data_IF_582787868224
#
_entry.id   IF_582787868224
#
_cell.length_a   1.000
_cell.length_b   1.000
_cell.length_c   1.000
_cell.angle_alpha   90.00
_cell.angle_beta   90.00
_cell.angle_gamma   90.00
#
_symmetry.space_group_name_H-M   'P 1'
#
loop_
_entity.id
_entity.type
_entity.pdbx_description
1 polymer ?
#
# COMPACT_ATOMS: atom_id res chain seq x y z
N UNK A 1 -7.96 -16.73 -29.81
CA UNK A 1 -7.20 -15.67 -29.39
C UNK A 1 -7.49 -14.72 -28.52
N UNK A 2 -6.82 -14.50 -27.32
CA UNK A 2 -8.00 -13.39 -26.00
C UNK A 2 -7.18 -11.91 -26.79
N UNK A 3 -8.12 -11.24 -25.82
CA UNK A 3 -7.93 -9.80 -26.70
C UNK A 3 -6.74 -9.55 -25.55
N UNK A 4 -6.20 -8.13 -26.38
CA UNK A 4 -4.74 -7.57 -25.88
C UNK A 4 -5.80 -6.66 -24.74
N UNK A 5 -4.77 -7.31 -23.01
CA UNK A 5 -5.48 -6.57 -21.78
C UNK A 5 -5.08 -5.40 -21.84
N UNK A 6 -4.97 -4.35 -21.36
CA UNK A 6 -4.95 -2.63 -21.48
C UNK A 6 -5.10 -2.11 -20.41
N UNK A 7 -5.94 -3.01 -19.39
CA UNK A 7 -6.15 -2.22 -18.02
C UNK A 7 -5.23 -2.79 -16.72
N UNK A 8 -3.93 -2.10 -16.88
CA UNK A 8 -2.64 -2.68 -15.65
C UNK A 8 -3.21 -1.55 -14.67
N UNK A 9 -3.88 -0.66 -14.64
CA UNK A 9 -4.21 0.16 -13.63
C UNK A 9 -5.28 -0.84 -12.32
N UNK A 10 -6.31 -1.38 -13.00
CA UNK A 10 -7.51 -2.20 -12.30
C UNK A 10 -6.02 -3.57 -11.76
N UNK A 11 -6.20 -4.54 -12.08
CA UNK A 11 -4.94 -5.11 -11.77
C UNK A 11 -4.24 -5.63 -13.10
N UNK A 12 -2.78 -6.56 -12.34
CA UNK A 12 -1.99 -6.83 -13.15
C UNK A 12 -1.43 -8.23 -13.78
N UNK A 13 -1.20 -8.68 -14.93
CA UNK A 13 -1.16 -10.32 -14.62
C UNK A 13 0.18 -10.59 -13.70
N UNK A 14 0.69 -11.89 -13.32
CA UNK A 14 1.16 -12.18 -12.38
C UNK A 14 2.72 -12.57 -13.36
N UNK A 15 3.91 -11.70 -12.93
CA UNK A 15 5.25 -11.56 -13.44
C UNK A 15 5.61 -13.32 -13.45
N UNK A 16 6.39 -13.78 -14.52
CA UNK A 16 6.30 -14.96 -14.49
C UNK A 16 7.55 -15.44 -13.23
N UNK A 17 9.04 -14.39 -12.67
CA UNK A 17 9.59 -14.74 -11.86
C UNK A 17 8.86 -14.91 -10.28
N UNK A 18 7.80 -13.87 -10.78
CA UNK A 18 7.05 -14.05 -8.94
C UNK A 18 6.03 -14.96 -8.71
N UNK A 19 5.95 -15.36 -10.13
CA UNK A 19 5.13 -17.21 -10.25
C UNK A 19 5.96 -18.15 -9.77
N UNK A 20 7.26 -18.46 -9.80
CA UNK A 20 7.95 -19.14 -9.76
C UNK A 20 8.68 -19.44 -8.50
N UNK A 21 8.61 -18.22 -7.73
CA UNK A 21 8.90 -18.14 -6.40
C UNK A 21 7.88 -18.30 -5.77
N UNK A 22 6.37 -18.25 -5.88
CA UNK A 22 5.58 -19.08 -5.33
C UNK A 22 5.04 -19.86 -5.50
N UNK A 23 5.38 -20.48 -6.52
CA UNK A 23 5.24 -21.97 -6.53
C UNK A 23 5.95 -22.88 -5.48
N UNK A 24 7.76 -22.22 -5.64
CA UNK A 24 8.85 -23.31 -4.74
C UNK A 24 7.83 -23.23 -3.68
N UNK A 25 7.63 -21.80 -2.69
CA UNK A 25 7.04 -21.75 -1.22
C UNK A 25 5.69 -22.84 -1.16
N UNK A 26 4.74 -22.81 -1.83
CA UNK A 26 3.56 -23.65 -2.29
C UNK A 26 4.03 -25.14 -2.11
N UNK A 27 5.06 -25.44 -3.03
CA UNK A 27 5.58 -26.93 -2.87
C UNK A 27 6.23 -27.33 -1.98
N UNK A 28 7.58 -26.40 -2.01
CA UNK A 28 8.50 -26.88 -1.18
C UNK A 28 8.83 -26.06 0.28
N UNK A 29 8.41 -25.08 0.35
CA UNK A 29 9.06 -23.92 1.57
C UNK A 29 7.66 -23.82 2.45
N UNK A 30 6.85 -24.69 2.61
CA UNK A 30 5.42 -24.47 3.10
C UNK A 30 5.36 -24.00 4.21
N UNK A 31 6.30 -24.28 5.44
CA UNK A 31 6.70 -24.14 6.28
C UNK A 31 5.82 -22.64 7.02
N UNK A 32 5.40 -22.61 8.05
CA UNK A 32 4.63 -22.17 8.80
C UNK A 32 5.84 -21.03 9.80
N UNK A 33 5.86 -19.27 9.54
CA UNK A 33 6.67 -18.89 10.46
C UNK A 33 6.46 -18.92 12.01
N UNK A 34 5.48 -19.14 12.14
CA UNK A 34 5.14 -19.27 13.86
C UNK A 34 5.80 -20.54 14.20
N UNK A 35 5.95 -21.45 13.99
CA UNK A 35 6.37 -22.71 13.97
C UNK A 35 7.90 -22.34 14.70
N UNK A 36 8.01 -22.98 15.76
CA UNK A 36 9.61 -22.53 16.77
C UNK A 36 10.90 -23.62 16.91
N UNK A 37 10.03 -24.88 16.75
CA UNK A 37 10.29 -26.20 17.13
C UNK A 37 11.06 -27.30 16.08
N UNK A 38 11.41 -26.72 14.33
CA UNK A 38 11.72 -27.43 13.72
C UNK A 38 12.18 -26.65 12.22
N UNK A 39 12.73 -27.09 11.35
CA UNK A 39 13.84 -25.95 10.44
C UNK A 39 12.52 -25.84 9.60
N UNK A 40 11.52 -26.28 8.93
CA UNK A 40 10.17 -25.46 8.25
C UNK A 40 10.15 -24.08 9.01
N UNK A 41 9.97 -24.17 9.76
CA UNK A 41 9.39 -22.80 10.64
C UNK A 41 10.37 -21.65 10.49
N UNK A 42 11.68 -22.19 10.76
CA UNK A 42 12.97 -21.15 10.93
C UNK A 42 13.27 -20.79 9.63
N UNK A 43 12.99 -21.63 8.81
CA UNK A 43 12.97 -21.24 7.15
C UNK A 43 11.94 -20.13 6.45
N UNK A 44 10.76 -20.54 7.01
CA UNK A 44 9.81 -19.61 6.68
C UNK A 44 9.80 -18.17 7.21
N UNK A 45 10.13 -18.25 8.29
CA UNK A 45 10.45 -17.46 9.38
C UNK A 45 11.80 -16.53 8.41
N UNK A 46 12.85 -16.88 8.51
CA UNK A 46 14.44 -16.18 7.32
C UNK A 46 13.27 -15.36 6.12
N UNK A 47 12.60 -16.26 5.39
CA UNK A 47 12.29 -15.62 3.69
C UNK A 47 11.01 -14.70 4.51
N UNK A 48 9.89 -15.09 5.33
CA UNK A 48 9.25 -13.27 5.99
C UNK A 48 9.96 -12.54 6.36
N UNK A 49 11.30 -12.70 7.44
CA UNK A 49 11.90 -11.30 7.51
C UNK A 49 12.84 -10.74 6.25
N UNK A 50 13.30 -11.40 5.16
CA UNK A 50 14.10 -10.95 4.25
C UNK A 50 12.74 -10.27 3.38
N UNK A 51 11.61 -10.62 3.00
CA UNK A 51 10.98 -10.06 2.11
C UNK A 51 10.48 -8.78 3.13
N UNK A 52 10.44 -8.38 4.29
CA UNK A 52 10.08 -7.24 5.16
C UNK A 52 11.26 -6.18 5.08
N UNK A 53 12.44 -6.83 5.46
CA UNK A 53 13.83 -5.69 5.07
C UNK A 53 13.56 -5.35 3.61
N UNK A 54 13.27 -6.40 2.19
CA UNK A 54 13.17 -5.89 1.12
C UNK A 54 11.91 -4.89 0.94
N UNK A 55 10.30 -4.71 1.22
CA UNK A 55 9.31 -4.17 1.13
C UNK A 55 9.98 -2.66 1.76
N UNK A 56 10.80 -2.70 2.94
CA UNK A 56 10.89 -1.44 3.81
C UNK A 56 11.83 -0.61 3.15
N UNK A 57 13.08 -1.26 2.43
CA UNK A 57 13.68 -0.86 1.75
C UNK A 57 13.60 -0.23 0.44
N UNK A 58 12.26 -0.47 0.26
CA UNK A 58 11.72 0.37 -1.31
C UNK A 58 11.48 1.77 -1.04
N UNK A 59 10.76 2.08 0.34
CA UNK A 59 10.33 3.42 0.90
C UNK A 59 11.55 3.98 1.97
N UNK A 60 12.67 3.29 2.04
CA UNK A 60 13.75 3.55 2.93
C UNK A 60 12.79 3.63 4.78
N UNK A 61 12.48 2.86 4.56
CA UNK A 61 11.53 2.41 6.22
C UNK A 61 12.29 1.14 6.78
N UNK A 62 11.96 1.15 8.30
CA UNK A 62 12.52 -0.11 8.44
C UNK A 62 12.16 -1.30 8.86
N UNK A 63 12.70 -2.60 8.88
CA UNK A 63 12.07 -3.65 9.09
C UNK A 63 10.17 -3.77 10.05
N UNK A 64 10.60 -3.36 11.17
CA UNK A 64 9.76 -3.27 12.00
C UNK A 64 8.52 -1.86 11.86
N UNK A 65 8.89 -1.46 11.12
CA UNK A 65 8.01 -0.58 10.53
C UNK A 65 6.68 -1.02 8.90
N UNK A 66 7.25 -2.60 8.79
CA UNK A 66 6.21 -2.86 7.93
C UNK A 66 5.09 -4.26 8.72
N UNK A 67 4.01 -3.64 8.31
CA UNK A 67 2.71 -4.97 8.89
C UNK A 67 2.66 -5.43 7.15
N UNK A 68 2.73 -6.67 6.97
CA UNK A 68 2.03 -7.79 6.20
C UNK A 68 0.38 -7.41 6.29
N UNK A 69 -0.41 -7.27 5.01
CA UNK A 69 -1.70 -7.44 4.75
C UNK A 69 -2.53 -8.19 4.01
N UNK A 70 -3.51 -7.97 3.40
CA UNK A 70 -4.26 -8.77 2.37
C UNK A 70 -4.18 -7.81 1.11
N UNK A 71 -4.16 -6.76 0.66
CA UNK A 71 -4.16 -5.50 -0.11
C UNK A 71 -3.86 -4.16 0.39
N UNK A 72 -4.31 -3.03 -0.27
CA UNK A 72 -4.19 -1.65 0.04
C UNK A 72 -6.01 -1.21 0.94
N UNK A 73 -6.86 -2.04 0.51
CA UNK A 73 -7.62 -2.54 1.07
C UNK A 73 -7.98 -2.39 2.83
N UNK A 74 -7.35 -3.89 3.11
CA UNK A 74 -7.00 -4.12 4.21
C UNK A 74 -5.94 -2.84 4.80
N UNK A 75 -4.92 -2.31 4.39
CA UNK A 75 -4.23 -1.84 4.96
C UNK A 75 -4.70 -0.23 5.20
N UNK A 76 -5.39 0.61 3.98
CA UNK A 76 -6.07 1.49 4.19
C UNK A 76 -7.10 1.44 5.68
N UNK A 77 -8.01 0.56 5.70
CA UNK A 77 -8.44 0.41 6.43
C UNK A 77 -8.45 0.34 8.20
N UNK A 78 -6.98 -0.53 8.18
CA UNK A 78 -6.13 -0.60 9.24
C UNK A 78 -5.36 1.22 9.73
N UNK A 79 -4.77 1.74 8.98
CA UNK A 79 -3.98 2.92 8.98
C UNK A 79 -5.36 3.82 9.28
N UNK A 80 -6.70 4.01 8.65
CA UNK A 80 -7.83 4.81 9.15
C UNK A 80 -8.98 4.56 10.86
N UNK A 81 -9.27 3.36 10.32
CA UNK A 81 -10.09 2.59 11.52
C UNK A 81 -8.85 2.52 12.57
N UNK A 82 -8.25 1.91 12.62
CA UNK A 82 -6.90 1.66 14.17
C UNK A 82 -7.04 2.69 14.68
N UNK A 83 -7.17 4.50 13.93
CA UNK A 83 -6.45 5.45 14.71
C UNK A 83 -7.63 6.29 15.80
N UNK A 84 -8.81 5.16 15.31
CA UNK A 84 -10.15 5.46 16.35
C UNK A 84 -10.29 6.02 17.50
N UNK A 85 -9.70 5.35 18.35
CA UNK A 85 -9.74 4.96 19.85
C UNK A 85 -7.72 5.96 20.37
N UNK A 86 -7.20 5.87 19.76
CA UNK A 86 -5.97 6.90 19.60
C UNK A 86 -6.74 8.59 19.99
N UNK A 87 -7.12 8.71 18.29
CA UNK A 87 -8.17 10.40 18.23
C UNK A 87 -9.28 10.40 19.68
N UNK A 88 -9.93 9.30 19.81
CA UNK A 88 -10.92 9.34 20.92
C UNK A 88 -10.14 9.70 22.45
N UNK A 89 -9.15 8.92 22.60
CA UNK A 89 -8.22 9.06 23.96
C UNK A 89 -7.31 10.52 23.96
N UNK A 90 -7.06 11.17 22.71
CA UNK A 90 -6.23 12.52 22.70
C UNK A 90 -7.33 13.67 22.62
N UNK A 91 -8.82 13.69 22.27
CA UNK A 91 -10.04 14.09 22.15
C UNK A 91 -9.09 15.19 20.18
N UNK A 92 -8.64 14.26 19.68
CA UNK A 92 -8.34 14.57 18.51
C UNK A 92 -9.68 13.74 17.32
N UNK A 93 -10.64 14.42 17.03
CA UNK A 93 -11.48 13.99 15.74
C UNK A 93 -12.04 14.58 14.92
N UNK A 94 -11.02 15.34 14.34
CA UNK A 94 -10.56 15.67 12.88
C UNK A 94 -10.04 14.91 12.19
N UNK A 95 -10.42 14.70 10.86
CA UNK A 95 -9.63 13.85 10.01
C UNK A 95 -9.72 14.73 8.86
N UNK A 96 -8.59 14.52 7.57
CA UNK A 96 -8.55 15.36 6.38
C UNK A 96 -8.47 14.30 5.48
N UNK A 97 -9.03 14.33 4.52
CA UNK A 97 -9.11 13.32 2.82
C UNK A 97 -9.11 14.38 1.99
N UNK A 98 -8.55 13.91 0.74
CA UNK A 98 -9.12 13.58 -0.75
C UNK A 98 -10.18 13.59 -1.07
N UNK A 99 -11.10 14.20 -2.38
CA UNK A 99 -12.30 14.26 -2.87
C UNK A 99 -12.24 12.94 -4.11
N UNK A 100 -11.10 12.61 -4.50
CA UNK A 100 -10.82 11.64 -5.10
C UNK A 100 -10.23 10.55 -4.52
N UNK A 101 -10.32 10.33 -3.28
CA UNK A 101 -9.93 8.92 -2.79
C UNK A 101 -10.17 7.93 -3.43
N UNK A 102 -9.26 6.54 -3.72
CA UNK A 102 -10.18 5.49 -3.64
C UNK A 102 -11.16 4.96 -2.61
N UNK A 103 -12.44 4.22 -2.57
CA UNK A 103 -13.44 4.20 -1.92
C UNK A 103 -12.65 2.80 -0.74
N UNK A 104 -11.78 2.80 -0.11
CA UNK A 104 -10.88 2.26 0.58
C UNK A 104 -10.16 2.82 1.36
N UNK A 105 -10.51 4.09 1.31
CA UNK A 105 -10.16 5.22 2.09
C UNK A 105 -11.78 5.99 2.08
N UNK A 106 -12.27 6.05 1.36
CA UNK A 106 -13.39 7.01 1.70
C UNK A 106 -14.34 6.19 2.61
N UNK A 107 -14.82 4.94 2.22
CA UNK A 107 -15.41 4.34 3.27
C UNK A 107 -14.98 4.05 4.69
N UNK A 108 -13.73 4.57 5.21
CA UNK A 108 -13.37 4.09 6.35
C UNK A 108 -13.78 5.52 6.54
N UNK A 109 -13.24 6.89 6.22
CA UNK A 109 -13.18 8.06 6.68
C UNK A 109 -15.01 8.14 7.11
N UNK A 110 -15.75 7.70 5.76
CA UNK A 110 -17.40 7.84 5.95
C UNK A 110 -17.76 6.78 8.01
N UNK A 111 -17.20 5.48 7.81
CA UNK A 111 -17.17 5.16 8.85
C UNK A 111 -17.36 6.07 10.48
N UNK A 112 -15.86 6.53 10.14
CA UNK A 112 -15.39 7.56 11.57
C UNK A 112 -16.43 8.55 11.61
N UNK A 113 -16.78 9.43 10.53
CA UNK A 113 -17.90 10.21 10.81
C UNK A 113 -18.65 9.70 11.07
N UNK A 114 -19.30 8.49 10.76
CA UNK A 114 -20.45 7.65 11.69
C UNK A 114 -20.16 7.38 13.05
N UNK A 115 -18.86 7.34 13.46
CA UNK A 115 -18.32 7.34 14.70
C UNK A 115 -17.98 8.71 15.90
N UNK A 116 -18.37 9.64 14.90
CA UNK A 116 -18.35 11.03 15.59
C UNK A 116 -16.78 12.34 15.47
N UNK A 117 -16.39 11.50 14.30
CA UNK A 117 -15.34 12.40 13.80
C UNK A 117 -15.61 13.91 13.00
N UNK A 118 -14.97 14.73 13.06
CA UNK A 118 -15.23 15.63 12.35
C UNK A 118 -14.26 15.55 10.71
N UNK A 119 -15.39 15.35 9.07
CA UNK A 119 -14.38 14.56 8.02
C UNK A 119 -14.20 15.85 7.35
N UNK A 120 -12.81 16.58 6.75
CA UNK A 120 -13.00 17.32 6.23
C UNK A 120 -12.46 16.84 4.38
N UNK A 121 -12.86 16.95 3.72
CA UNK A 121 -12.56 16.05 2.50
C UNK A 121 -12.55 17.12 1.19
N UNK A 122 -11.27 17.64 0.70
CA UNK A 122 -10.53 18.38 0.22
C UNK A 122 -11.22 18.15 -1.10
N UNK A 123 -11.25 19.19 -2.29
CA UNK A 123 -11.53 19.08 -3.39
C UNK A 123 -9.79 18.87 -4.33
N UNK A 124 -10.14 19.00 -5.42
CA UNK A 124 -9.25 19.10 -6.80
C UNK A 124 -9.18 20.40 -7.46
N UNK A 125 -8.17 20.57 -7.70
CA UNK A 125 -8.12 21.82 -9.37
C UNK A 125 -8.71 21.24 -10.33
N UNK A 126 -8.65 21.86 -11.82
CA UNK A 126 -8.82 21.51 -12.86
C UNK A 126 -8.07 20.68 -13.37
N UNK A 127 -6.47 20.09 -13.05
CA UNK A 127 -5.75 19.83 -13.36
C UNK A 127 -5.88 18.05 -12.90
N UNK A 128 -7.08 17.82 -11.96
CA UNK A 128 -7.10 16.77 -11.01
C UNK A 128 -5.68 16.93 -9.81
N UNK A 129 -4.90 17.49 -9.26
CA UNK A 129 -4.02 17.82 -8.23
C UNK A 129 -4.78 18.62 -7.19
N UNK A 130 -4.66 18.01 -5.95
CA UNK A 130 -5.14 18.70 -4.63
C UNK A 130 -4.17 19.97 -4.44
N UNK A 131 -4.86 20.99 -4.11
CA UNK A 131 -3.86 22.26 -3.79
C UNK A 131 -3.00 21.92 -2.51
N UNK A 132 -2.00 22.07 -2.21
CA UNK A 132 -1.65 22.09 -0.44
C UNK A 132 -1.86 23.04 0.19
N UNK A 133 -2.14 24.00 -0.38
CA UNK A 133 -2.77 25.34 0.31
C UNK A 133 -4.11 25.18 1.25
N UNK A 134 -5.00 24.13 0.35
CA UNK A 134 -6.12 23.85 1.05
C UNK A 134 -5.97 22.81 1.48
N UNK A 135 -5.22 22.45 2.26
CA UNK A 135 -4.68 21.05 2.99
C UNK A 135 -4.43 21.89 4.55
N UNK A 136 -3.14 22.77 4.04
CA UNK A 136 -3.03 24.24 5.23
C UNK A 136 -4.10 24.56 6.08
N UNK A 137 -4.79 25.27 5.12
CA UNK A 137 -6.06 25.69 5.45
C UNK A 137 -7.00 25.48 6.49
N UNK A 138 -7.34 23.65 6.13
CA UNK A 138 -8.07 22.80 6.71
C UNK A 138 -7.66 21.99 7.98
N UNK A 139 -6.20 21.92 8.38
CA UNK A 139 -5.91 21.58 9.62
C UNK A 139 -5.70 22.48 10.35
N UNK A 140 -6.05 22.07 11.60
CA UNK A 140 -6.41 22.37 12.66
C UNK A 140 -6.16 21.30 14.04
N UNK A 141 -6.12 22.01 15.29
CA UNK A 141 -5.24 21.20 16.40
C UNK A 141 -5.40 20.27 16.90
N UNK A 142 -6.78 19.82 16.53
CA UNK A 142 -7.07 18.76 16.87
C UNK A 142 -7.86 17.74 15.75
N UNK A 143 -6.73 18.12 14.40
CA UNK A 143 -6.55 16.97 13.41
C UNK A 143 -5.79 16.22 13.64
N UNK A 144 -6.13 14.73 13.70
CA UNK A 144 -5.66 13.29 13.89
C UNK A 144 -4.73 12.75 12.94
N UNK A 145 -5.61 13.19 11.50
CA UNK A 145 -5.27 12.47 10.42
C UNK A 145 -5.36 13.37 8.93
N UNK A 146 -3.89 13.23 8.19
CA UNK A 146 -4.16 13.37 6.75
C UNK A 146 -3.88 12.45 6.24
N UNK A 147 -4.93 11.82 4.91
CA UNK A 147 -4.67 10.66 4.26
C UNK A 147 -4.75 11.46 2.69
N UNK A 148 -3.95 11.38 1.71
CA UNK A 148 -3.80 11.94 0.49
C UNK A 148 -3.40 10.55 -0.51
N UNK A 149 -4.30 10.17 -1.57
CA UNK A 149 -3.47 9.16 -2.06
C UNK A 149 -2.02 9.47 -3.35
N UNK A 150 -1.62 8.48 -3.45
CA UNK A 150 0.01 9.14 -4.63
C UNK A 150 -0.24 9.63 -5.45
N UNK A 151 -1.18 8.28 -6.38
CA UNK A 151 -1.20 8.35 -7.80
C UNK A 151 -3.19 7.97 -7.80
N UNK A 152 -3.36 9.08 -8.25
CA UNK A 152 -5.02 8.89 -8.66
C UNK A 152 -5.21 7.02 -9.96
N UNK A 153 -6.17 6.34 -9.43
CA UNK A 153 -6.23 5.64 -9.83
C UNK A 153 -7.35 5.42 -11.11
N UNK A 154 -7.61 6.47 -11.86
CA UNK A 154 -8.50 6.33 -12.90
C UNK A 154 -8.06 7.65 -13.43
N UNK A 155 -7.02 9.16 -13.17
CA UNK A 155 -6.80 9.65 -14.08
C UNK A 155 -5.10 9.78 -14.00
N UNK A 156 -4.42 8.75 -13.51
CA UNK A 156 -2.78 8.63 -13.38
C UNK A 156 -2.09 10.12 -12.57
N UNK A 157 -3.06 11.10 -12.14
CA UNK A 157 -2.43 11.77 -11.84
C UNK A 157 -1.92 11.99 -10.49
N UNK A 158 -0.62 12.42 -10.09
CA UNK A 158 0.35 11.96 -8.78
C UNK A 158 0.12 12.78 -8.29
N UNK A 159 -0.31 13.02 -7.09
CA UNK A 159 -0.52 14.26 -5.89
C UNK A 159 0.88 14.57 -5.15
N UNK A 160 0.59 16.23 -4.74
CA UNK A 160 1.74 16.57 -4.21
C UNK A 160 2.03 16.40 -3.07
N UNK A 161 2.94 14.92 -2.74
CA UNK A 161 2.89 14.33 -1.05
C UNK A 161 3.77 15.17 -0.77
N UNK A 162 5.40 15.50 -1.02
CA UNK A 162 6.36 16.21 -0.77
C UNK A 162 5.75 17.42 -0.10
N UNK A 163 5.14 18.38 -0.69
CA UNK A 163 4.84 19.86 -0.62
C UNK A 163 3.61 19.41 0.83
N UNK A 164 2.73 18.54 1.12
CA UNK A 164 1.77 18.24 1.96
C UNK A 164 2.64 18.13 3.40
N UNK A 165 3.90 17.07 3.01
CA UNK A 165 4.32 17.01 4.14
C UNK A 165 5.24 17.63 4.44
N UNK A 166 5.77 19.07 4.01
CA UNK A 166 6.42 19.90 4.11
C UNK A 166 5.06 20.84 5.63
N UNK A 167 4.02 21.21 4.57
CA UNK A 167 3.15 21.47 5.15
C UNK A 167 3.00 20.92 6.67
N UNK A 168 3.31 19.52 6.61
CA UNK A 168 2.81 19.15 7.81
C UNK A 168 3.94 18.76 9.16
N UNK A 169 5.07 19.53 8.34
CA UNK A 169 6.47 19.07 8.90
C UNK A 169 6.40 19.27 10.28
N UNK A 170 6.31 20.10 11.12
CA UNK A 170 5.28 20.50 12.53
C UNK A 170 4.29 20.49 13.11
N UNK A 171 3.12 19.51 12.39
CA UNK A 171 2.37 19.27 13.01
C UNK A 171 1.51 18.44 13.14
N UNK A 172 1.20 17.96 14.18
CA UNK A 172 1.04 16.55 15.26
C UNK A 172 0.51 15.03 14.20
N UNK A 173 -0.65 15.87 13.56
CA UNK A 173 -1.39 15.02 13.18
C UNK A 173 -0.38 14.12 11.72
N UNK A 174 -1.04 12.42 12.23
CA UNK A 174 -0.63 11.58 11.21
C UNK A 174 -1.14 11.84 10.16
N UNK A 175 0.31 11.68 9.27
CA UNK A 175 0.22 11.66 7.47
C UNK A 175 0.05 10.34 6.91
N UNK A 176 -0.60 9.73 6.06
CA UNK A 176 -1.03 8.47 5.28
C UNK A 176 -1.26 9.28 3.80
N UNK A 177 -0.16 7.71 2.76
CA UNK A 177 -0.46 7.86 1.71
C UNK A 177 -1.01 6.63 1.31
N UNK A 178 -2.27 6.34 0.47
CA UNK A 178 -2.34 5.08 -0.01
C UNK A 178 -1.56 5.33 -1.85
N UNK A 179 -0.64 4.25 -1.36
CA UNK A 179 0.16 4.06 -2.45
C UNK A 179 0.09 2.58 -3.45
N UNK A 180 -1.10 2.31 -3.67
CA UNK A 180 -1.73 1.09 -4.15
C UNK A 180 -1.09 1.29 -5.70
N UNK A 181 -1.41 2.64 -6.34
CA UNK A 181 -0.66 3.06 -7.91
C UNK A 181 0.66 3.02 -8.14
N UNK A 182 0.95 4.02 -6.91
CA UNK A 182 2.46 4.66 -7.57
C UNK A 182 3.84 3.84 -6.59
N UNK A 183 3.33 2.81 -5.71
CA UNK A 183 4.57 1.66 -4.72
C UNK A 183 5.06 0.52 -6.36
N UNK A 184 6.36 1.08 -6.48
CA UNK A 184 6.70 0.25 -7.58
C UNK A 184 7.32 1.14 -9.18
N UNK A 185 6.24 1.94 -9.08
CA UNK A 185 6.25 2.62 -10.19
C UNK A 185 7.13 4.26 -9.52
N UNK A 186 7.08 4.66 -9.12
CA UNK A 186 7.09 6.27 -8.79
C UNK A 186 7.44 5.87 -7.22
N UNK A 187 9.00 6.35 -6.81
CA UNK A 187 8.78 5.97 -5.18
C UNK A 187 9.33 7.17 -4.86
N UNK A 188 9.95 8.29 -5.25
CA UNK A 188 10.80 9.20 -4.38
C UNK A 188 9.67 10.09 -3.33
N UNK A 189 8.52 10.41 -3.89
CA UNK A 189 7.68 10.84 -2.82
C UNK A 189 7.27 9.83 -1.36
N UNK A 190 7.43 8.24 -1.70
CA UNK A 190 7.27 7.30 -0.90
C UNK A 190 8.38 7.11 -0.05
N UNK A 191 9.52 7.71 -0.10
CA UNK A 191 10.64 8.02 0.51
C UNK A 191 10.76 9.22 1.44
N UNK A 192 9.65 9.88 1.46
CA UNK A 192 9.51 11.10 2.28
C UNK A 192 9.38 10.51 3.99
N UNK A 193 10.37 11.10 4.88
CA UNK A 193 10.27 10.39 5.91
C UNK A 193 9.04 10.43 7.09
N UNK A 194 8.31 11.94 6.41
CA UNK A 194 7.00 12.56 6.98
C UNK A 194 5.88 11.55 6.78
N UNK A 195 6.04 11.19 5.78
CA UNK A 195 4.69 9.88 5.42
C UNK A 195 4.77 9.31 6.29
N UNK A 196 3.84 8.92 7.11
CA UNK A 196 3.87 8.00 9.12
C UNK A 196 3.20 6.88 8.08
N UNK A 197 2.31 6.57 7.69
CA UNK A 197 1.77 5.54 6.90
C UNK A 197 1.54 5.45 5.45
N UNK A 198 1.78 4.11 4.79
CA UNK A 198 1.80 3.94 3.76
C UNK A 198 1.11 2.32 2.64
N UNK A 199 -0.23 2.24 2.50
CA UNK A 199 -0.67 1.44 2.17
C UNK A 199 0.02 1.29 0.35
N UNK A 200 0.47 -0.52 0.44
CA UNK A 200 0.40 -1.05 -0.76
C UNK A 200 -0.53 -2.32 -1.12
N UNK A 201 -0.41 -2.39 -2.50
CA UNK A 201 -1.56 -3.27 -3.39
C UNK A 201 -0.05 -3.97 -3.72
N UNK A 202 0.07 -5.65 -3.51
CA UNK A 202 0.74 -6.43 -4.75
C UNK A 202 0.08 -6.77 -5.78
N UNK A 203 -1.16 -6.81 -6.10
CA UNK A 203 -1.53 -7.40 -7.47
C UNK A 203 -1.41 -6.32 -8.51
N UNK A 204 -1.17 -4.78 -8.36
CA UNK A 204 -1.02 -3.63 -9.10
C UNK A 204 0.44 -3.76 -9.64
N UNK A 205 1.24 -4.19 -9.09
CA UNK A 205 2.53 -4.44 -9.33
C UNK A 205 3.10 -5.79 -9.84
N UNK A 206 2.22 -6.76 -10.10
CA UNK A 206 2.59 -7.76 -11.00
C UNK A 206 2.92 -8.95 -10.00
N UNK A 207 2.74 -8.78 -8.42
CA UNK A 207 2.54 -9.91 -7.56
C UNK A 207 1.20 -10.12 -7.24
N UNK A 208 0.72 -11.25 -6.69
CA UNK A 208 -0.49 -11.83 -6.39
C UNK A 208 -1.57 -11.25 -5.80
N UNK A 209 -2.68 -11.45 -6.59
CA UNK A 209 -3.89 -10.83 -5.18
C UNK A 209 -4.14 -11.14 -3.78
N UNK A 210 -4.29 -10.56 -3.34
CA UNK A 210 -4.43 -11.18 -2.07
C UNK A 210 -3.00 -11.08 -0.72
N UNK A 211 -2.32 -10.01 -1.32
CA UNK A 211 -0.82 -9.40 -0.59
C UNK A 211 -1.39 -8.19 -0.54
N UNK A 212 -0.57 -7.72 0.24
CA UNK A 212 -0.31 -6.35 0.74
C UNK A 212 0.48 -5.93 1.78
N UNK A 213 0.95 -4.62 1.50
CA UNK A 213 1.59 -4.38 3.10
C UNK A 213 0.93 -2.79 3.79
N UNK A 214 1.30 -2.73 5.00
CA UNK A 214 1.34 -1.23 5.86
C UNK A 214 2.39 -1.27 6.36
N UNK A 215 3.53 0.36 5.62
CA UNK A 215 4.63 0.67 6.25
C UNK A 215 3.72 1.62 7.55
N UNK A 216 4.34 1.49 8.57
CA UNK A 216 3.95 2.34 9.83
C UNK A 216 5.49 2.97 10.43
N UNK A 217 5.73 4.30 9.93
CA UNK A 217 6.77 4.59 10.16
C UNK A 217 7.05 5.59 11.26
N UNK A 218 7.86 5.55 12.58
CA UNK A 218 8.19 5.56 13.91
C UNK A 218 8.08 7.50 13.94
N UNK A 219 8.34 8.20 14.68
CA UNK A 219 8.21 9.14 15.13
C UNK A 219 9.27 9.22 16.33
N UNK A 220 10.60 9.26 15.30
CA UNK A 220 11.66 8.94 16.83
C UNK A 220 11.54 7.20 17.56
N UNK A 221 11.22 7.21 18.99
CA UNK A 221 10.72 6.32 19.58
C UNK A 221 9.50 5.45 19.47
N UNK A 222 8.29 6.41 18.96
CA UNK A 222 7.06 6.72 19.02
C UNK A 222 6.96 6.02 17.85
N UNK A 223 5.83 4.84 18.39
CA UNK A 223 4.93 3.95 17.13
C UNK A 223 3.80 4.68 16.66
N UNK A 224 2.98 4.84 15.57
CA UNK A 224 1.52 5.29 15.23
C UNK A 224 0.87 3.98 16.46
N UNK A 225 -0.49 5.11 16.93
CA UNK A 225 -0.91 4.01 17.57
C UNK A 225 -1.56 3.75 17.25
N UNK A 226 -1.95 2.56 16.13
CA UNK A 226 -3.17 1.95 15.27
C UNK A 226 -3.52 0.66 16.26
N UNK A 227 -4.96 0.47 16.49
CA UNK A 227 -5.74 -0.80 16.95
C UNK A 227 -5.68 -2.05 15.62
N UNK A 228 -5.55 -3.34 16.23
CA UNK A 228 -6.27 -4.30 15.22
C UNK A 228 -8.04 -3.95 15.14
N UNK A 229 -7.49 -4.36 13.45
CA UNK A 229 -9.32 -4.66 12.71
C UNK A 229 -10.11 -6.21 13.19
N UNK A 230 -8.51 -7.51 13.57
CA UNK A 230 -8.96 -8.92 13.26
C UNK A 230 -8.46 -8.75 14.66
N UNK A 231 -8.93 -10.26 15.29
CA UNK A 231 -8.24 -10.64 16.53
C UNK A 231 -7.65 -12.48 16.60
N UNK A 232 -6.47 -12.53 16.81
CA UNK A 232 -6.15 -13.70 16.94
C UNK A 232 -4.80 -14.09 17.72
N UNK A 233 -3.48 -15.20 16.79
CA UNK A 233 -2.97 -15.21 16.92
C UNK A 233 -1.91 -14.22 17.82
N UNK A 234 -1.51 -13.15 16.99
CA UNK A 234 -0.84 -11.94 17.97
C UNK A 234 0.32 -11.93 16.47
N UNK A 235 0.33 -12.41 15.09
CA UNK A 235 0.94 -12.10 14.41
C UNK A 235 1.14 -10.54 13.90
N UNK A 236 1.74 -10.32 12.92
CA UNK A 236 2.09 -8.80 12.87
C UNK A 236 2.12 -7.74 13.49
N UNK A 237 2.76 -8.28 15.11
CA UNK A 237 2.77 -7.62 16.15
C UNK A 237 1.35 -7.12 16.37
N UNK A 238 -0.05 -8.32 16.65
CA UNK A 238 -1.04 -8.14 16.72
C UNK A 238 -1.39 -7.19 16.23
N UNK A 239 -1.52 -6.76 15.52
CA UNK A 239 -2.21 -5.72 14.06
C UNK A 239 -2.73 -6.38 13.18
N UNK A 240 -2.19 -7.84 12.71
CA UNK A 240 -2.85 -8.30 11.80
C UNK A 240 -2.76 -10.19 12.04
N UNK A 241 -3.64 -10.53 12.95
CA UNK A 241 -2.91 -12.03 13.14
C UNK A 241 -3.49 -12.71 12.10
N UNK A 242 -3.16 -13.96 11.99
CA UNK A 242 -3.69 -14.95 11.13
C UNK A 242 -2.31 -15.16 10.57
N UNK A 243 -2.49 -16.82 10.19
CA UNK A 243 -1.09 -17.32 9.59
C UNK A 243 -0.44 -16.62 8.33
N UNK A 244 0.80 -16.45 8.43
CA UNK A 244 1.63 -15.28 7.13
C UNK A 244 1.57 -15.86 6.10
N UNK A 245 1.03 -15.90 4.79
CA UNK A 245 1.59 -16.69 3.82
C UNK A 245 2.63 -16.14 3.73
N UNK A 246 4.25 -16.80 3.95
CA UNK A 246 5.54 -16.33 3.62
C UNK A 246 5.92 -16.47 2.25
N UNK A 247 5.34 -17.40 1.48
CA UNK A 247 6.30 -16.94 -0.09
C UNK A 247 5.26 -16.15 -0.79
N UNK A 248 3.91 -15.79 -0.56
CA UNK A 248 3.16 -14.58 -1.21
C UNK A 248 4.12 -13.28 -0.85
N UNK A 249 4.98 -12.94 0.11
CA UNK A 249 5.57 -11.64 0.67
C UNK A 249 6.78 -11.58 -0.34
N UNK A 250 7.74 -13.08 -0.12
CA UNK A 250 8.93 -12.86 -1.55
C UNK A 250 8.15 -12.55 -2.62
N UNK A 251 7.26 -13.07 -2.87
CA UNK A 251 6.49 -12.52 -3.85
C UNK A 251 6.47 -11.06 -4.10
N UNK A 252 5.88 -10.50 -3.25
CA UNK A 252 5.72 -8.91 -3.57
C UNK A 252 6.90 -8.59 -3.24
N UNK A 253 7.84 -8.88 -2.83
CA UNK A 253 9.06 -8.47 -2.81
C UNK A 253 9.55 -7.94 -4.28
N UNK A 254 9.68 -9.50 -5.03
CA UNK A 254 10.00 -9.73 -6.09
C UNK A 254 9.66 -8.97 -7.07
N UNK A 255 8.12 -8.81 -7.12
CA UNK A 255 7.19 -7.69 -7.85
C UNK A 255 7.66 -6.18 -7.61
N UNK A 256 8.43 -6.35 -6.10
CA UNK A 256 8.22 -4.41 -6.24
C UNK A 256 10.02 -3.72 -6.32
N UNK A 257 10.68 -4.72 -6.43
CA UNK A 257 12.07 -4.22 -6.82
C UNK A 257 12.37 -3.59 -8.04
N UNK A 258 12.92 -2.61 -8.32
CA UNK A 258 13.04 -1.39 -9.18
C UNK A 258 13.68 -2.58 -10.40
N UNK A 259 13.66 -2.76 -12.12
CA UNK A 259 13.83 -3.30 -12.93
C UNK A 259 15.66 -3.22 -12.87
N UNK A 260 16.24 -1.89 -12.21
CA UNK A 260 17.83 -2.36 -12.05
C UNK A 260 18.19 -3.10 -11.69
N UNK A 261 17.51 -3.60 -10.61
CA UNK A 261 17.71 -4.78 -8.87
C UNK A 261 17.34 -5.54 -9.75
N UNK A 262 16.71 -5.91 -10.25
CA UNK A 262 16.23 -7.47 -11.34
C UNK A 262 17.52 -7.45 -12.63
N UNK A 263 18.41 -6.95 -12.48
CA UNK A 263 18.86 -7.54 -14.14
C UNK A 263 18.52 -7.06 -15.47
N UNK A 264 17.22 -6.02 -15.75
CA UNK A 264 16.82 -5.67 -16.84
C UNK A 264 15.69 -6.21 -17.02
N UNK A 265 14.75 -6.77 -16.10
CA UNK A 265 14.01 -7.82 -17.01
C UNK A 265 12.52 -6.93 -17.17
N UNK A 266 12.22 -5.84 -16.27
CA UNK A 266 11.16 -5.19 -16.31
C UNK A 266 10.45 -4.09 -17.72
N UNK A 267 11.74 -4.44 -18.87
CA UNK A 267 10.84 -3.86 -19.75
C UNK A 267 10.98 -4.04 -21.25
N UNK A 268 9.68 -5.54 -20.74
CA UNK A 268 9.02 -6.17 -22.44
C UNK A 268 7.65 -6.07 -21.55
N UNK A 269 6.80 -5.35 -22.08
CA UNK A 269 5.30 -5.10 -22.48
C UNK A 269 5.31 -5.56 -24.00
N UNK A 270 5.24 -6.47 -25.04
CA UNK A 270 4.54 -6.60 -26.43
C UNK A 270 5.32 -6.92 -27.05
N UNK A 271 6.22 -7.17 -27.08
CA UNK A 271 7.68 -7.23 -28.09
C UNK A 271 7.48 -9.12 -29.23
N UNK A 272 6.67 -9.95 -28.48
CA UNK A 272 6.84 -10.99 -28.98
C UNK A 272 5.15 -11.62 -29.62
N UNK A 273 4.11 -10.46 -29.62
CA UNK A 273 2.99 -10.58 -30.38
C UNK A 273 2.78 -10.27 -31.97
N UNK A 274 4.11 -9.57 -32.59
CA UNK A 274 4.45 -9.18 -33.67
C UNK A 274 4.91 -9.75 -35.35
N UNK A 275 4.77 -11.13 -35.28
CA UNK A 275 4.71 -11.72 -36.24
C UNK A 275 3.56 -13.02 -36.67
N UNK A 276 2.52 -12.23 -36.97
CA UNK A 276 1.04 -13.40 -37.53
C UNK A 276 0.25 -12.35 -37.70
N UNK A 277 -0.17 -11.84 -38.69
CA UNK A 277 -1.28 -11.30 -39.38
C UNK A 277 -2.33 -10.59 -39.29
N UNK A 278 -2.42 -9.70 -39.35
CA UNK A 278 -4.18 -8.38 -39.35
C UNK A 278 -5.35 -9.81 -39.33
N UNK A 279 -5.43 -9.25 -37.97
CA UNK A 279 -6.99 -9.61 -37.93
C UNK A 279 -7.65 -9.01 -36.36
N UNK A 280 -8.87 -8.39 -36.77
CA UNK A 280 -9.68 -7.02 -35.66
C UNK A 280 -9.59 -7.32 -35.09
N UNK A 281 -9.24 -7.65 -33.92
CA UNK A 281 -9.33 -7.65 -32.25
C UNK A 281 -10.22 -6.64 -31.75
N UNK A 282 -11.25 -7.17 -30.99
CA UNK A 282 -11.70 -5.74 -30.22
C UNK A 282 -10.96 -5.72 -28.89
N UNK A 283 -10.66 -4.44 -28.81
CA UNK A 283 -10.37 -3.68 -27.52
C UNK A 283 -11.32 -3.51 -26.63
N UNK A 284 -11.20 -3.93 -24.84
CA UNK A 284 -11.88 -3.72 -24.23
C UNK A 284 -11.20 -2.35 -23.31
N UNK A 285 -12.06 -1.17 -23.44
CA UNK A 285 -11.68 -0.26 -22.45
C UNK A 285 -12.92 -0.06 -21.43
N UNK A 286 -12.18 0.23 -19.86
CA UNK A 286 -12.63 0.33 -18.65
C UNK A 286 -13.81 1.44 -18.65
N UNK A 287 -15.41 1.50 -19.34
CA UNK A 287 -16.13 1.72 -19.84
C UNK A 287 -17.49 1.52 -19.60
N UNK A 288 -17.51 0.05 -19.15
CA UNK A 288 -18.90 -0.27 -19.29
C UNK A 288 -19.49 -1.21 -17.74
#
# INVERSE_FOLDING_TARGET
MLPIYLDCNATTPLDPEVRDILLHFLNTEFGNEGSRTHEYGARAKQAVQKARDQVAAVVAAKRDEVIFTSGATESNNLAILGLQQAGEGQGKKHIITTAIEHKAVLEPFDALERAGFEVTRVGVGADGSVDPEAIRAALRSDTLLVSVMHVNNETGIRQPLDSIADILKNHPAYFHADAAQGFGKDLEPLRNPRIDLISISGHKIYAPKGIGALVMRRRGYERVSLQPLVYGGGEERGLRPGTVPGGFFDALWAAAAPASVRGGAIARPAAEAGKGSRSSGKVVTATD
#
